data_IF_961161474706
#
_entry.id   IF_961161474706
#
_cell.length_a   1.000
_cell.length_b   1.000
_cell.length_c   1.000
_cell.angle_alpha   90.00
_cell.angle_beta   90.00
_cell.angle_gamma   90.00
#
_symmetry.space_group_name_H-M   'P 1'
#
loop_
_entity.id
_entity.type
_entity.pdbx_description
1 polymer ?
#
# COMPACT_ATOMS: atom_id res chain seq x y z
N UNK A 1 11.24 15.37 -24.28
CA UNK A 1 9.89 16.23 -25.01
C UNK A 1 8.52 16.36 -24.28
N UNK A 2 8.50 16.49 -22.78
CA UNK A 2 6.82 17.03 -22.51
C UNK A 2 5.89 16.31 -23.07
N UNK A 3 5.03 15.58 -21.93
CA UNK A 3 3.73 15.53 -21.82
C UNK A 3 3.15 14.38 -20.74
N UNK A 4 3.65 14.68 -19.18
CA UNK A 4 3.27 13.73 -18.05
C UNK A 4 2.85 14.07 -17.20
N UNK A 5 3.51 15.36 -16.69
CA UNK A 5 2.94 16.36 -15.46
C UNK A 5 2.17 17.38 -15.41
N UNK A 6 0.44 16.99 -16.08
CA UNK A 6 -0.18 17.98 -15.83
C UNK A 6 -1.87 17.52 -15.40
N UNK A 7 -1.65 15.85 -14.72
CA UNK A 7 -2.92 15.11 -14.44
C UNK A 7 -3.11 14.77 -12.98
N UNK A 8 -2.22 15.68 -12.04
CA UNK A 8 -1.90 15.47 -10.59
C UNK A 8 -2.77 16.46 -9.70
N UNK A 9 -2.50 17.97 -10.50
CA UNK A 9 -2.74 19.09 -9.45
C UNK A 9 -4.51 19.38 -8.82
N UNK A 10 -5.85 18.70 -9.53
CA UNK A 10 -7.01 19.14 -9.43
C UNK A 10 -7.33 18.39 -8.63
N UNK A 11 -7.25 17.76 -7.39
CA UNK A 11 -7.95 17.57 -6.73
C UNK A 11 -7.97 17.30 -4.90
N UNK A 12 -7.29 18.87 -4.64
CA UNK A 12 -7.10 19.00 -3.34
C UNK A 12 -8.01 20.31 -3.19
N UNK A 13 -9.23 19.30 -2.75
CA UNK A 13 -10.55 20.37 -2.72
C UNK A 13 -11.33 19.52 -0.96
N UNK A 14 -10.80 20.62 -0.51
CA UNK A 14 -11.02 20.98 0.99
C UNK A 14 -12.46 20.17 1.20
N UNK A 15 -12.49 19.07 2.27
CA UNK A 15 -13.29 18.54 3.10
C UNK A 15 -13.09 19.27 4.19
N UNK A 16 -13.29 20.85 4.12
CA UNK A 16 -13.85 21.26 5.69
C UNK A 16 -14.47 20.69 6.77
N UNK A 17 -14.34 19.96 7.74
CA UNK A 17 -15.71 19.91 8.65
C UNK A 17 -16.26 20.76 8.93
N UNK A 18 -16.97 21.35 8.95
CA UNK A 18 -17.74 22.62 10.00
C UNK A 18 -17.73 21.59 11.71
N UNK A 19 -17.71 22.03 12.15
CA UNK A 19 -17.96 22.39 13.68
C UNK A 19 -18.91 23.25 14.35
N UNK A 20 -19.89 22.80 14.11
CA UNK A 20 -21.12 24.24 14.58
C UNK A 20 -21.67 23.11 15.48
N UNK A 21 -22.43 24.15 16.87
CA UNK A 21 -23.77 23.11 17.84
C UNK A 21 -24.84 22.81 16.90
N UNK A 22 -25.24 21.42 17.65
CA UNK A 22 -26.57 21.18 17.44
C UNK A 22 -27.74 22.05 18.02
N UNK A 23 -28.64 22.66 16.76
CA UNK A 23 -30.03 22.94 16.62
C UNK A 23 -31.38 21.95 17.30
N UNK A 24 -31.81 22.25 18.26
CA UNK A 24 -32.54 21.46 19.07
C UNK A 24 -34.53 21.71 17.83
N UNK A 25 -34.28 19.91 17.97
CA UNK A 25 -35.91 19.56 17.40
C UNK A 25 -35.90 19.37 15.78
N UNK A 26 -35.73 17.58 15.75
CA UNK A 26 -35.82 17.19 14.75
C UNK A 26 -35.51 15.55 15.23
N UNK A 27 -36.90 14.77 14.30
CA UNK A 27 -37.31 13.87 14.67
C UNK A 27 -36.40 12.52 13.73
N UNK A 28 -35.98 11.36 14.92
CA UNK A 28 -35.04 10.51 14.51
C UNK A 28 -35.70 9.61 13.28
N UNK A 29 -34.46 10.35 11.91
CA UNK A 29 -34.74 9.58 10.76
C UNK A 29 -34.16 8.51 10.71
N UNK A 30 -34.53 7.10 10.26
CA UNK A 30 -33.25 6.08 10.35
C UNK A 30 -32.13 6.04 9.51
N UNK A 31 -30.98 6.21 10.11
CA UNK A 31 -29.89 5.77 9.12
C UNK A 31 -30.13 4.68 8.03
N UNK A 32 -30.79 5.01 6.90
CA UNK A 32 -30.42 4.22 5.58
C UNK A 32 -29.14 4.50 5.53
N UNK A 33 -28.20 2.92 4.93
CA UNK A 33 -26.64 2.53 5.18
C UNK A 33 -25.72 3.40 4.35
N UNK A 34 -24.65 3.38 4.38
CA UNK A 34 -23.30 4.15 3.46
C UNK A 34 -23.78 4.05 2.40
N UNK A 35 -24.24 5.43 1.71
CA UNK A 35 -24.69 5.98 0.22
C UNK A 35 -23.45 5.22 -0.92
N UNK A 36 -23.87 5.50 -1.91
CA UNK A 36 -22.92 4.56 -3.23
C UNK A 36 -21.52 5.20 -2.83
N UNK A 37 -20.39 4.23 -2.62
CA UNK A 37 -18.97 5.00 -2.36
C UNK A 37 -18.47 5.14 -3.95
N UNK A 38 -17.77 6.47 -3.88
CA UNK A 38 -17.34 6.88 -5.42
C UNK A 38 -16.47 5.95 -5.55
N UNK A 39 -16.56 4.92 -6.59
CA UNK A 39 -15.64 4.22 -7.14
C UNK A 39 -15.92 3.15 -7.61
N UNK A 40 -16.87 2.63 -7.17
CA UNK A 40 -17.22 0.96 -7.17
C UNK A 40 -17.12 0.00 -5.98
N UNK A 41 -17.21 -0.93 -6.34
CA UNK A 41 -17.44 -2.24 -5.23
C UNK A 41 -16.15 -3.10 -4.44
N UNK A 42 -15.24 -2.68 -5.45
CA UNK A 42 -13.66 -3.28 -5.20
C UNK A 42 -12.52 -2.21 -4.38
N UNK A 43 -13.14 -1.24 -3.55
CA UNK A 43 -12.35 -0.05 -3.37
C UNK A 43 -11.07 -0.79 -2.18
N UNK A 44 -10.11 -0.42 -1.89
CA UNK A 44 -9.10 -0.72 -1.14
C UNK A 44 -8.69 0.92 -0.46
N UNK A 45 -7.97 0.99 0.44
CA UNK A 45 -7.50 0.00 1.48
C UNK A 45 -9.06 -0.92 2.44
N UNK A 46 -8.85 -2.14 3.03
CA UNK A 46 -9.79 -2.54 3.28
C UNK A 46 -8.96 -2.97 4.90
N UNK A 47 -10.16 -3.27 6.02
CA UNK A 47 -9.63 -4.46 7.17
C UNK A 47 -9.63 -5.97 6.79
N UNK A 48 -8.77 -6.59 7.00
CA UNK A 48 -8.59 -8.09 6.80
C UNK A 48 -8.99 -8.82 8.15
N UNK A 49 -10.16 -9.81 7.99
CA UNK A 49 -10.93 -9.97 9.31
C UNK A 49 -10.41 -11.76 8.94
N UNK A 50 -10.25 -12.32 10.10
CA UNK A 50 -10.27 -13.75 10.32
C UNK A 50 -11.10 -14.26 9.64
N UNK A 51 -12.49 -13.88 9.92
CA UNK A 51 -13.81 -14.57 9.14
C UNK A 51 -14.08 -14.32 7.83
N UNK A 52 -13.14 -13.23 7.10
CA UNK A 52 -13.41 -12.52 6.00
C UNK A 52 -12.29 -13.55 4.97
N UNK A 53 -11.50 -14.16 5.93
CA UNK A 53 -10.13 -15.10 5.37
C UNK A 53 -10.55 -16.09 4.87
N UNK A 54 -9.89 -16.87 4.11
CA UNK A 54 -10.08 -17.89 3.36
C UNK A 54 -8.65 -18.58 2.90
N UNK A 55 -8.44 -19.56 3.86
CA UNK A 55 -7.02 -20.70 3.11
C UNK A 55 -7.08 -21.09 1.86
N UNK A 56 -6.37 -20.45 1.06
CA UNK A 56 -6.27 -21.43 -0.41
C UNK A 56 -4.46 -22.04 -0.46
N UNK A 57 -4.48 -23.23 -0.60
CA UNK A 57 -3.74 -24.11 -0.67
C UNK A 57 -2.79 -24.29 -2.41
N UNK A 58 -3.71 -23.02 -3.01
CA UNK A 58 -2.91 -23.17 -4.45
C UNK A 58 -2.29 -21.88 -4.89
N UNK A 59 -2.46 -20.89 -3.71
CA UNK A 59 -1.17 -19.68 -3.30
C UNK A 59 -0.15 -20.33 -3.24
N UNK A 60 1.06 -20.42 -3.64
CA UNK A 60 2.25 -21.11 -4.14
C UNK A 60 2.69 -19.38 -3.33
N UNK A 61 4.26 -19.61 -2.85
CA UNK A 61 5.23 -18.38 -2.87
C UNK A 61 5.19 -17.90 -4.06
N UNK A 62 5.56 -16.06 -3.39
CA UNK A 62 5.81 -15.21 -4.62
C UNK A 62 7.27 -15.64 -5.33
N UNK A 63 7.78 -15.47 -6.72
CA UNK A 63 8.56 -15.22 -7.00
C UNK A 63 9.14 -13.89 -6.97
N UNK A 64 10.33 -13.51 -6.51
CA UNK A 64 10.85 -11.67 -6.83
C UNK A 64 12.04 -11.91 -7.43
N UNK A 65 12.05 -11.14 -7.92
CA UNK A 65 13.52 -10.80 -8.67
C UNK A 65 13.57 -9.82 -9.08
N UNK A 66 14.31 -8.75 -8.37
CA UNK A 66 14.53 -7.47 -8.32
C UNK A 66 15.90 -7.13 -8.90
N UNK A 67 16.15 -6.21 -9.58
CA UNK A 67 17.70 -5.53 -9.98
C UNK A 67 17.80 -4.66 -9.80
N UNK A 68 19.28 -4.52 -8.31
CA UNK A 68 19.47 -3.15 -7.63
C UNK A 68 19.67 -1.73 -8.80
N UNK A 69 20.29 -2.84 -10.04
CA UNK A 69 20.69 -1.71 -10.83
C UNK A 69 19.51 -0.88 -11.81
N UNK A 70 18.23 -1.40 -11.52
CA UNK A 70 17.31 -0.89 -12.05
C UNK A 70 16.35 -0.05 -11.37
N UNK A 71 17.16 0.77 -10.12
CA UNK A 71 17.09 1.75 -9.40
C UNK A 71 17.16 3.17 -10.07
N UNK A 72 16.29 4.12 -10.00
CA UNK A 72 16.53 5.53 -10.62
C UNK A 72 16.27 6.46 -9.71
N UNK A 73 15.65 7.08 -9.40
CA UNK A 73 15.67 8.09 -7.96
C UNK A 73 14.26 7.89 -7.35
N UNK A 74 14.49 8.84 -5.93
CA UNK A 74 13.54 9.12 -5.19
C UNK A 74 13.13 10.64 -5.42
N UNK A 75 11.91 10.82 -4.88
CA UNK A 75 11.15 11.83 -5.38
C UNK A 75 10.27 11.64 -4.80
N UNK A 76 9.75 13.62 -3.76
CA UNK A 76 8.53 13.56 -3.05
C UNK A 76 7.55 14.30 -4.19
N UNK A 77 6.21 13.46 -4.53
CA UNK A 77 5.38 13.17 -4.93
C UNK A 77 3.98 14.19 -4.74
N UNK A 78 4.40 14.92 -3.38
CA UNK A 78 3.40 15.98 -2.55
C UNK A 78 2.51 15.17 -1.90
N UNK A 79 2.13 13.64 -1.78
CA UNK A 79 1.25 12.93 -1.04
C UNK A 79 2.59 11.86 -0.14
N UNK A 80 3.99 11.41 -0.83
CA UNK A 80 4.71 10.47 -0.30
C UNK A 80 5.70 10.73 -1.27
N UNK A 81 7.01 10.29 -0.13
CA UNK A 81 8.03 9.79 -1.05
C UNK A 81 8.25 8.55 -1.90
N UNK A 82 8.64 8.52 -3.28
CA UNK A 82 8.27 7.11 -4.10
C UNK A 82 9.78 7.09 -4.88
N UNK A 83 10.23 5.75 -4.60
CA UNK A 83 11.47 5.72 -5.40
C UNK A 83 10.87 4.55 -7.15
N UNK A 84 11.50 5.24 -7.99
CA UNK A 84 11.47 4.80 -9.12
C UNK A 84 12.51 4.06 -9.93
N UNK A 85 11.80 2.56 -10.70
CA UNK A 85 12.55 1.84 -11.26
C UNK A 85 12.52 1.83 -12.67
N UNK A 86 13.36 1.38 -13.82
CA UNK A 86 13.36 0.88 -14.81
C UNK A 86 12.75 -0.21 -15.04
N UNK A 87 11.58 -0.13 -15.60
CA UNK A 87 10.65 -1.41 -15.61
C UNK A 87 11.15 -1.37 -17.27
N UNK A 88 11.83 -2.03 -17.46
CA UNK A 88 12.37 -2.74 -19.17
C UNK A 88 13.27 -3.44 -18.31
N UNK A 89 14.05 -3.79 -16.88
CA UNK A 89 15.05 -4.36 -16.63
C UNK A 89 14.66 -5.85 -16.43
N UNK A 90 13.46 -6.58 -16.45
CA UNK A 90 13.56 -7.56 -15.86
C UNK A 90 13.31 -8.10 -14.17
N UNK A 91 13.20 -6.90 -13.63
CA UNK A 91 13.01 -7.29 -12.40
C UNK A 91 11.46 -6.51 -12.02
N UNK A 92 10.78 -8.35 -11.02
CA UNK A 92 9.34 -8.24 -10.52
C UNK A 92 9.04 -9.03 -9.98
N UNK A 93 7.57 -9.16 -9.89
CA UNK A 93 7.48 -10.76 -9.49
C UNK A 93 6.78 -12.21 -10.21
N UNK A 94 6.20 -12.85 -9.67
CA UNK A 94 5.66 -13.42 -10.76
C UNK A 94 5.05 -14.81 -9.16
N UNK A 95 4.10 -15.67 -9.87
CA UNK A 95 3.79 -16.98 -8.95
C UNK A 95 2.29 -16.37 -8.11
N UNK A 96 1.92 -16.99 -6.94
CA UNK A 96 0.58 -16.89 -6.18
C UNK A 96 -0.21 -16.49 -6.74
N UNK A 97 -1.43 -15.62 -6.85
CA UNK A 97 -2.12 -15.90 -7.34
C UNK A 97 -2.14 -15.00 -8.70
N UNK A 98 -1.29 -14.83 -9.60
CA UNK A 98 -0.55 -14.28 -10.37
C UNK A 98 -0.41 -14.68 -11.61
N UNK A 99 -1.40 -14.75 -12.85
CA UNK A 99 -1.34 -15.62 -14.05
C UNK A 99 -0.12 -15.13 -15.11
N UNK A 100 0.83 -13.70 -14.40
CA UNK A 100 1.77 -13.61 -15.60
C UNK A 100 3.04 -13.08 -14.67
N UNK A 101 4.21 -12.79 -15.37
CA UNK A 101 4.96 -11.56 -14.60
C UNK A 101 4.51 -10.41 -14.66
N UNK A 102 4.72 -9.71 -13.27
CA UNK A 102 4.37 -7.89 -13.71
C UNK A 102 5.86 -7.48 -12.72
N UNK A 103 5.71 -6.78 -13.88
CA UNK A 103 7.11 -5.88 -13.59
C UNK A 103 7.31 -4.44 -12.86
N UNK A 104 8.43 -4.67 -11.57
CA UNK A 104 8.64 -3.38 -10.80
C UNK A 104 8.47 -2.27 -11.02
N UNK A 105 7.76 -1.09 -10.58
CA UNK A 105 7.44 0.15 -11.36
C UNK A 105 8.14 1.39 -10.29
N UNK A 106 7.37 1.35 -9.00
CA UNK A 106 7.98 1.67 -8.06
C UNK A 106 7.78 0.61 -7.06
N UNK A 107 7.90 2.25 -5.68
CA UNK A 107 7.48 1.69 -4.42
C UNK A 107 6.97 3.10 -3.57
N UNK A 108 6.44 2.97 -2.74
CA UNK A 108 6.22 4.02 -2.06
C UNK A 108 6.00 4.00 -0.61
N UNK A 109 5.51 5.07 0.56
CA UNK A 109 5.29 4.54 2.05
C UNK A 109 4.11 5.40 2.09
N UNK A 110 3.04 4.66 3.11
CA UNK A 110 2.37 5.57 4.07
C UNK A 110 2.75 5.52 5.23
N UNK A 111 2.71 6.85 6.01
CA UNK A 111 2.47 6.77 7.22
C UNK A 111 1.46 7.86 8.39
N UNK A 112 1.49 7.75 9.73
CA UNK A 112 0.83 8.69 10.63
C UNK A 112 1.77 9.83 10.99
N UNK A 113 1.22 10.58 11.75
CA UNK A 113 1.66 11.88 12.66
C UNK A 113 1.88 11.03 13.50
N UNK A 114 1.35 10.01 14.21
CA UNK A 114 1.91 9.59 15.51
C UNK A 114 1.83 7.92 14.74
N UNK A 115 2.64 7.18 16.30
CA UNK A 115 3.08 5.77 15.68
C UNK A 115 1.92 4.83 16.09
N UNK A 116 0.88 4.73 16.66
CA UNK A 116 -0.89 4.47 17.01
C UNK A 116 -1.65 3.31 15.08
N UNK A 117 -0.88 4.38 13.97
CA UNK A 117 -1.67 4.45 13.00
C UNK A 117 -0.76 4.74 11.62
N UNK A 118 -1.55 4.61 10.62
CA UNK A 118 -0.07 5.19 9.63
C UNK A 118 -0.42 4.08 8.16
N UNK A 119 -0.24 2.96 8.22
CA UNK A 119 -0.98 1.53 7.49
C UNK A 119 -2.25 2.20 6.46
N UNK A 120 -2.79 1.82 5.32
CA UNK A 120 -3.61 1.44 4.76
C UNK A 120 -4.58 0.84 5.12
N UNK A 121 -4.17 -1.18 4.89
CA UNK A 121 -4.66 -1.73 5.88
C UNK A 121 -4.60 -2.00 7.10
N UNK A 122 -5.24 -2.79 7.54
CA UNK A 122 -5.51 -2.90 8.63
C UNK A 122 -5.90 -4.39 9.12
N UNK A 123 -5.73 -5.07 10.26
CA UNK A 123 -5.38 -6.25 10.51
C UNK A 123 -6.27 -6.56 11.98
N UNK A 124 -7.43 -7.22 11.85
CA UNK A 124 -8.45 -7.67 12.55
C UNK A 124 -8.30 -6.05 13.84
N UNK A 125 -8.40 -5.49 12.70
CA UNK A 125 -8.98 -4.15 13.95
C UNK A 125 -7.30 -3.04 14.44
N UNK A 126 -6.33 -3.94 14.13
CA UNK A 126 -5.26 -3.33 14.41
C UNK A 126 -4.81 -2.42 13.05
N UNK A 127 -4.19 -1.39 13.31
CA UNK A 127 -3.55 -0.44 12.17
C UNK A 127 -1.98 -0.64 12.77
N UNK A 128 -1.15 -0.40 11.71
CA UNK A 128 0.26 -0.47 11.76
C UNK A 128 0.98 1.35 11.54
N UNK A 129 2.34 1.86 11.99
CA UNK A 129 2.81 2.47 12.26
C UNK A 129 2.89 3.67 10.52
N UNK A 130 3.09 2.93 9.40
CA UNK A 130 2.97 2.79 8.15
C UNK A 130 3.02 1.27 7.08
N UNK A 131 2.88 1.64 6.28
CA UNK A 131 2.92 0.74 4.86
C UNK A 131 3.47 1.06 3.94
N UNK A 132 4.35 0.11 3.41
CA UNK A 132 5.32 0.26 2.12
C UNK A 132 4.48 -0.49 1.01
N UNK A 133 4.43 -0.33 -0.37
CA UNK A 133 3.89 -0.70 -1.39
C UNK A 133 4.65 -0.57 -2.47
N UNK A 134 4.89 -1.82 -2.94
CA UNK A 134 5.76 -2.20 -4.34
C UNK A 134 4.72 -2.16 -5.39
N UNK A 135 4.77 -0.99 -6.28
CA UNK A 135 3.98 -1.47 -7.35
C UNK A 135 4.49 -1.87 -8.78
N UNK A 136 3.67 -3.04 -9.32
CA UNK A 136 4.34 -3.80 -10.40
C UNK A 136 3.17 -3.76 -11.33
N UNK A 137 3.58 -3.51 -13.06
CA UNK A 137 2.19 -3.50 -13.55
C UNK A 137 2.40 -4.75 -14.93
N UNK A 138 1.29 -5.21 -15.22
CA UNK A 138 1.17 -6.66 -16.29
C UNK A 138 1.60 -6.13 -17.76
N UNK A 139 3.04 -6.77 -18.11
CA UNK A 139 3.38 -6.19 -19.51
C UNK A 139 2.80 -7.11 -20.77
N UNK A 140 2.15 -8.69 -19.64
CA UNK A 140 1.81 -9.40 -21.05
C UNK A 140 0.25 -8.81 -21.64
N UNK A 141 -0.53 -8.06 -20.86
CA UNK A 141 -1.80 -7.46 -20.89
C UNK A 141 -1.70 -6.21 -21.41
N UNK A 142 -0.93 -5.35 -21.00
CA UNK A 142 -1.00 -3.99 -21.48
C UNK A 142 0.60 -3.72 -22.00
N UNK A 143 0.58 -2.41 -22.92
CA UNK A 143 1.65 -1.76 -23.87
C UNK A 143 2.68 -0.64 -22.82
N UNK A 144 1.98 -0.39 -21.93
CA UNK A 144 2.36 0.59 -20.91
C UNK A 144 1.74 0.36 -19.25
N UNK A 145 2.74 0.92 -18.91
CA UNK A 145 1.92 1.32 -16.87
C UNK A 145 0.61 2.30 -16.99
N UNK A 146 0.73 3.11 -17.39
CA UNK A 146 -0.74 4.20 -17.69
C UNK A 146 -1.64 2.98 -18.36
N UNK A 147 -1.49 2.27 -19.18
CA UNK A 147 -2.44 1.17 -19.86
C UNK A 147 -3.09 0.50 -18.52
N UNK A 148 -1.95 -0.17 -17.82
CA UNK A 148 -2.20 -1.02 -16.88
C UNK A 148 -3.35 -0.74 -15.78
N UNK A 149 -2.54 0.79 -14.97
CA UNK A 149 -3.35 1.38 -14.45
C UNK A 149 -4.46 1.93 -14.31
N UNK A 150 -5.20 1.66 -15.65
CA UNK A 150 -6.62 1.73 -16.16
C UNK A 150 -7.60 0.33 -16.39
N UNK A 151 -6.54 -0.58 -16.50
CA UNK A 151 -6.68 -1.84 -16.97
C UNK A 151 -7.24 -2.93 -15.88
N UNK A 152 -8.13 -4.23 -15.74
CA UNK A 152 -8.22 -5.33 -15.15
C UNK A 152 -6.90 -6.23 -14.77
N UNK A 153 -6.77 -5.94 -13.40
CA UNK A 153 -5.39 -7.07 -13.65
C UNK A 153 -4.32 -6.28 -14.09
N UNK A 154 -4.12 -5.10 -14.33
CA UNK A 154 -3.63 -4.39 -14.55
C UNK A 154 -2.18 -4.60 -13.51
N UNK A 155 -2.44 -3.77 -12.14
CA UNK A 155 -1.41 -4.05 -11.33
C UNK A 155 -1.26 -5.45 -10.38
N UNK A 156 -0.36 -5.62 -9.43
CA UNK A 156 -0.11 -6.12 -8.48
C UNK A 156 0.72 -5.47 -7.69
N UNK A 157 0.16 -5.01 -6.43
CA UNK A 157 0.82 -4.04 -5.15
C UNK A 157 1.05 -5.28 -4.25
N UNK A 158 2.46 -5.77 -3.65
CA UNK A 158 2.82 -5.81 -2.21
C UNK A 158 3.13 -4.78 -1.35
N UNK A 159 2.08 -5.63 -0.21
CA UNK A 159 2.11 -4.16 0.76
C UNK A 159 2.85 -4.94 1.98
N UNK A 160 3.70 -4.19 2.56
CA UNK A 160 4.39 -4.69 3.95
C UNK A 160 4.41 -3.65 5.02
N UNK A 161 3.59 -3.88 6.35
CA UNK A 161 3.27 -3.51 7.28
C UNK A 161 4.50 -2.63 7.87
N UNK A 162 5.13 -2.17 8.31
CA UNK A 162 6.28 -1.61 9.38
C UNK A 162 5.49 -1.09 10.47
N UNK A 163 6.84 -1.83 11.70
CA UNK A 163 6.29 -1.77 12.96
C UNK A 163 7.48 -1.08 13.51
N UNK A 164 6.95 -0.38 14.95
CA UNK A 164 8.11 -0.28 15.74
C UNK A 164 9.43 -1.43 16.49
N UNK A 165 10.73 -1.51 16.40
CA UNK A 165 11.43 -2.30 16.93
C UNK A 165 13.14 -1.88 16.37
N UNK A 166 13.38 -3.39 15.97
CA UNK A 166 14.72 -2.87 15.64
C UNK A 166 15.54 -1.77 13.98
N UNK A 167 16.20 -1.06 14.45
CA UNK A 167 16.83 -0.45 13.50
C UNK A 167 17.04 -1.16 11.82
N UNK A 168 16.12 -0.63 10.81
CA UNK A 168 15.71 -1.57 9.66
C UNK A 168 17.43 -0.86 8.91
N UNK A 169 18.41 -2.06 8.32
CA UNK A 169 19.72 -1.00 7.53
C UNK A 169 19.17 -1.05 6.63
N UNK A 170 18.40 -1.62 5.33
CA UNK A 170 18.44 -0.99 4.45
C UNK A 170 17.47 0.34 4.27
N UNK A 171 16.58 0.28 5.07
CA UNK A 171 15.97 1.63 4.89
C UNK A 171 16.55 2.88 5.80
N UNK A 172 17.36 2.44 6.30
CA UNK A 172 18.36 4.03 6.24
C UNK A 172 18.77 4.21 5.30
N UNK A 173 19.40 3.66 4.25
CA UNK A 173 19.74 4.18 2.85
C UNK A 173 18.55 5.46 2.14
N UNK A 174 17.58 5.10 2.81
CA UNK A 174 15.79 5.88 2.08
C UNK A 174 15.81 6.95 2.91
N UNK A 175 16.38 6.81 4.35
CA UNK A 175 15.72 7.74 5.34
C UNK A 175 16.98 8.91 5.13
N UNK A 176 18.60 8.62 4.88
CA UNK A 176 19.48 9.27 4.34
C UNK A 176 19.64 10.11 3.12
N UNK A 177 18.66 9.77 2.39
CA UNK A 177 18.19 10.76 1.34
C UNK A 177 16.89 11.76 1.11
N UNK A 178 15.84 11.46 2.31
CA UNK A 178 15.08 12.27 2.07
C UNK A 178 14.81 13.78 2.63
N UNK A 179 16.34 14.53 2.86
CA UNK A 179 16.50 15.82 3.55
C UNK A 179 16.77 15.97 1.83
N UNK A 180 16.85 15.94 1.02
CA UNK A 180 17.42 16.10 -0.32
C UNK A 180 16.34 15.78 -1.30
N UNK A 181 14.95 15.21 -0.71
CA UNK A 181 13.40 14.98 -1.46
C UNK A 181 12.46 16.17 -0.22
N UNK A 182 13.24 16.56 0.68
CA UNK A 182 12.03 17.96 1.57
C UNK A 182 11.02 18.16 1.12
N UNK A 183 10.69 18.88 0.07
CA UNK A 183 9.46 19.51 -0.65
C UNK A 183 8.98 18.70 -1.96
N UNK A 184 7.82 18.93 -1.95
CA UNK A 184 7.31 18.79 -3.16
C UNK A 184 7.31 18.96 -4.48
N UNK A 185 7.76 17.80 -5.34
CA UNK A 185 8.32 18.20 -6.78
C UNK A 185 9.81 17.87 -6.96
N UNK A 186 10.72 17.76 -5.25
CA UNK A 186 12.21 17.30 -5.24
C UNK A 186 12.26 15.83 -5.70
N UNK A 187 13.75 16.23 -6.54
CA UNK A 187 14.32 14.45 -6.82
C UNK A 187 15.42 14.42 -6.33
N UNK A 188 16.26 13.20 -6.34
CA UNK A 188 17.48 13.27 -6.04
C UNK A 188 17.71 11.40 -6.41
N UNK A 189 19.09 11.67 -7.63
CA UNK A 189 19.18 10.34 -7.79
C UNK A 189 19.63 9.16 -6.73
N UNK A 190 19.45 7.89 -6.81
CA UNK A 190 20.08 6.73 -6.32
C UNK A 190 21.03 5.94 -7.20
N UNK A 191 21.41 5.36 -6.09
CA UNK A 191 22.33 4.41 -6.47
C UNK A 191 21.68 3.17 -6.45
N UNK A 192 22.45 2.33 -6.83
CA UNK A 192 21.67 0.35 -6.62
C UNK A 192 20.88 0.32 -5.69
N UNK A 193 19.76 0.00 -5.74
CA UNK A 193 18.94 -0.24 -4.31
C UNK A 193 18.39 -1.84 -4.93
N UNK A 194 18.40 -2.83 -3.93
CA UNK A 194 17.26 -3.58 -4.00
C UNK A 194 15.88 -3.67 -3.21
N UNK A 195 14.59 -3.68 -3.47
CA UNK A 195 13.62 -3.21 -2.44
C UNK A 195 13.59 -5.04 -1.85
N UNK A 196 14.21 -5.78 -2.57
CA UNK A 196 13.76 -7.18 -1.66
C UNK A 196 13.94 -6.96 -0.27
N UNK A 197 14.95 -6.40 0.22
CA UNK A 197 16.24 -6.02 1.52
C UNK A 197 14.48 -5.30 2.61
N UNK A 198 13.36 -5.16 1.86
CA UNK A 198 12.44 -4.51 2.60
C UNK A 198 11.40 -5.54 2.40
N UNK A 199 11.32 -6.67 2.60
CA UNK A 199 10.35 -7.61 2.51
C UNK A 199 10.44 -8.83 3.34
N UNK A 200 9.77 -8.84 4.56
CA UNK A 200 9.88 -9.79 5.46
C UNK A 200 10.10 -11.63 5.22
N UNK A 201 10.78 -11.91 5.98
CA UNK A 201 11.09 -13.18 6.31
C UNK A 201 10.10 -14.18 5.72
N UNK A 202 9.06 -14.23 6.76
CA UNK A 202 8.24 -14.85 6.85
C UNK A 202 7.33 -14.26 4.97
N UNK A 203 6.63 -15.59 4.21
CA UNK A 203 6.34 -15.51 2.95
C UNK A 203 4.91 -15.63 2.95
N UNK A 204 4.19 -15.85 4.13
CA UNK A 204 2.70 -15.79 4.37
C UNK A 204 2.21 -14.28 3.85
N UNK A 205 0.73 -14.63 2.95
CA UNK A 205 0.22 -12.96 2.27
C UNK A 205 -1.47 -13.61 2.81
N UNK A 206 -2.14 -12.24 2.52
CA UNK A 206 -3.45 -12.30 1.98
C UNK A 206 -3.47 -11.56 0.16
N UNK A 207 -4.52 -12.25 -0.22
CA UNK A 207 -4.61 -11.78 -2.06
C UNK A 207 -5.81 -11.31 -1.67
N UNK A 208 -6.49 -10.13 -2.52
CA UNK A 208 -7.51 -10.06 -2.70
C UNK A 208 -7.54 -8.72 -4.28
N UNK A 209 -8.54 -8.97 -4.70
CA UNK A 209 -8.83 -7.87 -5.98
C UNK A 209 -9.44 -6.49 -5.29
N UNK A 210 -8.79 -5.20 -5.22
CA UNK A 210 -8.77 -4.11 -5.19
C UNK A 210 -8.38 -2.78 -6.15
N UNK A 211 -8.37 -1.69 -5.45
CA UNK A 211 -8.17 -0.39 -6.32
C UNK A 211 -6.41 -0.11 -5.52
N UNK A 212 -6.15 1.05 -6.93
CA UNK A 212 -5.44 2.24 -6.22
C UNK A 212 -5.67 2.83 -4.94
N UNK A 213 -5.34 3.20 -3.98
CA UNK A 213 -5.70 3.89 -2.75
C UNK A 213 -5.57 5.40 -3.09
N UNK A 214 -4.59 6.00 -4.33
CA UNK A 214 -4.99 7.30 -4.54
C UNK A 214 -5.91 7.60 -5.87
N UNK A 215 -5.77 8.71 -5.75
CA UNK A 215 -6.98 9.21 -6.81
C UNK A 215 -6.14 8.64 -8.59
N UNK A 216 -6.36 7.64 -9.84
CA UNK A 216 -8.28 7.69 -9.89
C UNK A 216 -8.86 6.82 -9.12
N UNK A 217 -8.42 6.19 -8.26
CA UNK A 217 -8.89 4.79 -7.47
C UNK A 217 -9.72 4.03 -8.38
N UNK A 218 -8.19 3.67 -9.72
CA UNK A 218 -9.35 2.56 -10.30
C UNK A 218 -9.13 0.84 -10.09
N UNK A 219 -9.91 0.01 -9.90
CA UNK A 219 -10.12 -1.31 -9.00
C UNK A 219 -9.41 -1.98 -10.63
N UNK A 220 -8.00 -1.69 -10.82
CA UNK A 220 -7.14 -2.65 -11.56
C UNK A 220 -6.29 -3.48 -10.64
N UNK A 221 -6.02 -3.38 -9.17
CA UNK A 221 -5.25 -3.93 -8.22
C UNK A 221 -5.46 -5.26 -7.81
N UNK A 222 -4.00 -6.03 -8.08
CA UNK A 222 -4.37 -7.28 -6.95
C UNK A 222 -3.51 -7.01 -6.03
N UNK A 223 -4.06 -7.24 -5.00
CA UNK A 223 -3.28 -6.63 -3.43
C UNK A 223 -2.61 -8.13 -2.84
N UNK A 224 -1.03 -7.93 -2.47
CA UNK A 224 -0.92 -9.15 -1.97
C UNK A 224 -0.02 -8.35 -0.26
N UNK A 225 -0.48 -8.80 0.70
CA UNK A 225 0.13 -8.03 1.81
C UNK A 225 0.40 -9.66 2.85
N UNK A 226 1.83 -8.78 3.12
CA UNK A 226 2.43 -10.12 3.78
C UNK A 226 2.00 -9.94 5.25
N UNK A 227 2.10 -10.57 5.61
CA UNK A 227 1.36 -11.29 7.09
C UNK A 227 1.92 -10.71 8.12
N UNK A 228 3.68 -10.37 8.02
CA UNK A 228 4.45 -10.45 8.74
C UNK A 228 4.75 -9.35 8.47
N UNK A 229 5.10 -7.87 9.85
CA UNK A 229 5.34 -6.48 9.18
C UNK A 229 7.04 -6.83 9.45
N UNK A 230 7.65 -5.50 9.00
CA UNK A 230 9.33 -5.32 9.01
C UNK A 230 9.19 -4.17 10.31
N UNK A 231 10.34 -4.32 11.22
CA UNK A 231 11.09 -3.78 11.94
C UNK A 231 11.56 -2.33 11.59
N UNK A 232 11.33 -1.53 12.21
CA UNK A 232 11.92 -0.05 11.46
C UNK A 232 12.22 0.47 13.17
N UNK A 233 13.23 1.54 13.10
CA UNK A 233 13.21 2.04 14.34
C UNK A 233 12.59 3.47 14.32
N UNK A 234 12.16 4.44 15.95
CA UNK A 234 11.59 5.40 15.77
C UNK A 234 11.99 6.30 14.73
N UNK A 235 13.03 6.63 15.34
CA UNK A 235 14.19 7.72 13.87
C UNK A 235 14.13 7.60 12.95
N UNK A 236 13.73 6.38 12.42
CA UNK A 236 13.42 6.21 10.64
C UNK A 236 12.12 7.10 10.25
N UNK A 237 11.15 6.08 11.30
CA UNK A 237 9.79 6.86 11.15
C UNK A 237 9.79 8.47 11.42
N UNK A 238 10.20 9.07 12.40
CA UNK A 238 10.37 10.23 12.20
C UNK A 238 11.09 11.13 11.08
N UNK A 239 11.67 10.28 10.31
CA UNK A 239 12.29 11.22 9.25
C UNK A 239 11.32 11.13 7.83
N UNK A 240 10.44 10.22 8.60
CA UNK A 240 9.27 10.47 7.57
C UNK A 240 8.30 11.43 7.40
N UNK A 241 8.17 11.54 8.73
CA UNK A 241 7.08 13.09 8.98
C UNK A 241 8.07 14.52 8.69
N UNK A 242 9.14 14.04 8.46
CA UNK A 242 10.05 15.69 7.86
C UNK A 242 9.75 15.77 6.99
N UNK A 243 9.51 15.55 5.87
CA UNK A 243 9.02 15.69 4.25
C UNK A 243 7.85 16.80 4.67
N UNK A 244 7.60 17.07 3.18
CA UNK A 244 6.70 18.19 2.74
C UNK A 244 5.80 18.08 2.33
N UNK A 245 4.30 18.15 2.32
CA UNK A 245 3.50 18.35 1.12
C UNK A 245 3.35 19.66 0.51
N UNK A 246 4.68 20.57 1.00
CA UNK A 246 4.22 22.06 0.21
C UNK A 246 5.42 21.89 -0.58
N UNK A 247 5.52 23.09 -1.54
CA UNK A 247 6.75 22.90 -2.61
C UNK A 247 7.45 24.25 -1.96
N UNK A 248 8.82 24.15 -2.85
CA UNK A 248 9.65 25.29 -1.74
C UNK A 248 9.21 26.76 -2.11
N UNK A 249 8.86 27.19 -1.18
CA UNK A 249 8.61 29.07 -1.31
C UNK A 249 7.07 29.01 -0.92
N UNK A 250 5.94 27.83 -0.14
CA UNK A 250 5.25 27.95 0.15
C UNK A 250 5.27 27.69 1.83
N UNK A 251 4.19 27.35 2.32
CA UNK A 251 4.40 27.36 3.61
C UNK A 251 3.90 25.72 3.94
N UNK A 252 4.90 26.16 4.97
CA UNK A 252 5.98 24.55 5.60
C UNK A 252 4.43 23.34 5.61
N UNK A 253 4.72 22.51 5.23
CA UNK A 253 3.00 21.76 5.79
C UNK A 253 3.60 20.06 5.52
N UNK A 254 3.88 19.57 7.30
CA UNK A 254 4.49 18.13 7.53
C UNK A 254 3.63 17.06 6.96
N UNK A 255 4.00 16.29 6.30
CA UNK A 255 3.48 15.28 5.50
C UNK A 255 3.46 14.04 6.40
N UNK A 256 1.92 13.60 6.41
CA UNK A 256 1.65 12.55 7.37
C UNK A 256 0.35 11.91 7.52
N UNK A 257 0.06 11.15 7.94
CA UNK A 257 -1.52 10.75 7.52
C UNK A 257 -1.56 10.82 6.26
N UNK A 258 -1.38 10.09 5.38
CA UNK A 258 -1.13 10.49 3.95
C UNK A 258 -1.72 8.91 3.89
N UNK A 259 -2.72 8.16 4.51
CA UNK A 259 -3.26 7.08 4.01
C UNK A 259 -4.51 7.40 3.70
N UNK A 260 -5.53 6.38 2.71
CA UNK A 260 -6.62 6.34 2.50
C UNK A 260 -7.44 5.80 3.66
N UNK A 261 -8.74 6.01 3.81
CA UNK A 261 -9.77 5.43 5.20
C UNK A 261 -10.36 4.41 4.50
N UNK A 262 -10.25 3.17 5.33
CA UNK A 262 -10.65 1.98 5.32
C UNK A 262 -12.47 2.01 4.16
N UNK A 263 -12.37 0.96 3.18
CA UNK A 263 -13.32 0.37 2.34
C UNK A 263 -14.26 -0.92 2.54
N UNK A 264 -15.42 -0.59 2.54
CA UNK A 264 -16.02 -1.80 2.76
C UNK A 264 -15.24 -3.20 1.55
N UNK A 265 -15.88 -4.15 2.55
CA UNK A 265 -15.42 -5.36 1.56
C UNK A 265 -16.50 -5.55 0.81
N UNK A 266 -17.25 -5.21 0.76
CA UNK A 266 -18.23 -5.47 -0.13
C UNK A 266 -18.55 -7.02 -1.22
N UNK A 267 -18.36 -8.02 -0.32
CA UNK A 267 -18.87 -9.89 -0.33
C UNK A 267 -17.28 -10.06 -1.24
N UNK A 268 -16.14 -9.48 -0.96
CA UNK A 268 -15.08 -9.87 -2.01
C UNK A 268 -14.91 -11.13 -0.89
N UNK A 269 -14.07 -11.76 -1.39
CA UNK A 269 -12.99 -12.67 -0.78
C UNK A 269 -11.92 -12.67 -0.74
N UNK A 270 -11.15 -12.60 0.73
CA UNK A 270 -9.92 -12.15 0.64
C UNK A 270 -9.02 -13.87 1.09
N UNK A 271 -8.46 -14.03 0.03
CA UNK A 271 -7.35 -15.09 -0.10
C UNK A 271 -5.84 -15.45 0.99
N UNK A 272 -5.83 -16.67 1.70
CA UNK A 272 -4.74 -16.47 2.43
C UNK A 272 -3.78 -17.81 2.32
N UNK A 273 -2.32 -17.48 2.00
CA UNK A 273 -1.36 -18.40 1.71
C UNK A 273 -0.89 -19.16 2.72
N UNK A 274 -2.14 -19.04 4.14
CA UNK A 274 -1.41 -19.58 5.25
C UNK A 274 -3.27 -20.38 5.72
N UNK A 275 -2.76 -20.85 7.13
CA UNK A 275 -4.06 -21.84 7.74
C UNK A 275 -3.89 -20.57 8.99
N UNK A 276 -4.70 -20.07 9.65
CA UNK A 276 -4.89 -19.63 10.50
C UNK A 276 -4.49 -20.58 11.81
N UNK A 277 -3.87 -20.06 12.82
CA UNK A 277 -3.54 -20.94 13.72
C UNK A 277 -4.57 -21.12 14.90
N UNK A 278 -5.37 -22.38 14.97
CA UNK A 278 -6.40 -22.62 15.42
C UNK A 278 -7.60 -23.61 14.49
N UNK A 279 -7.41 -23.69 13.47
CA UNK A 279 -8.22 -25.37 12.44
C UNK A 279 -7.08 -26.41 12.59
N UNK A 280 -6.42 -26.35 12.85
CA UNK A 280 -5.47 -27.68 13.63
C UNK A 280 -6.10 -28.46 14.82
N UNK A 281 -7.26 -28.74 14.68
CA UNK A 281 -7.69 -29.69 16.39
C UNK A 281 -8.33 -30.98 15.05
N UNK A 282 -7.02 -31.86 14.88
CA UNK A 282 -7.50 -33.08 14.70
C UNK A 282 -9.00 -33.72 15.51
N UNK A 283 -9.57 -34.01 14.19
CA UNK A 283 -10.84 -35.27 14.58
C UNK A 283 -9.59 -36.12 14.86
N UNK A 284 -9.82 -37.18 16.08
CA UNK A 284 -9.31 -38.29 16.67
C UNK A 284 -9.88 -39.32 15.73
N UNK A 285 -9.56 -40.08 14.61
CA UNK A 285 -10.03 -41.14 13.93
C UNK A 285 -9.67 -42.39 14.42
N UNK A 286 -10.12 -42.21 15.86
CA UNK A 286 -10.13 -43.77 16.43
C UNK A 286 -11.47 -44.16 17.46
N UNK A 287 -12.58 -45.09 16.74
CA UNK A 287 -13.16 -45.68 17.31
C UNK A 287 -12.76 -46.29 18.75
N UNK A 288 -13.16 -45.91 20.03
CA UNK A 288 -13.09 -46.75 21.00
C UNK A 288 -13.97 -48.12 21.01
N UNK A 289 -13.09 -49.20 20.65
CA UNK A 289 -13.60 -50.93 20.86
C UNK A 289 -13.73 -50.90 22.24
#
# INVERSE_FOLDING_TARGET
>A
MGGSDQHWAAFAGSCKLRNGPPAPGGTRGLCTGPGPVPGGTRQSPINIRREDSVFDPRLQPLAIAYRAASCRYAWNTGYFFQVEFEDTAGSGISGGPLANHYRLKQFHFHWGAADERGSEHVVAGRAYPAELHLVHWNPARYRSYEAAVRGEQGLAVLAVFLQLGARHQALQELVDILPAIKHKGMRAAMGPFDPSCLLPTCQDYWTYAGSLTTPPLTESVTWLIYKEPIEVAQEQLSAFRRLLFSAPGEEERLMADNHRPLQPLMGRQVRASFLAVGEGRSRSLYPEG
#
